data_IF_686876923930
#
_entry.id   IF_686876923930
#
_cell.length_a   1.000
_cell.length_b   1.000
_cell.length_c   1.000
_cell.angle_alpha   90.00
_cell.angle_beta   90.00
_cell.angle_gamma   90.00
#
_symmetry.space_group_name_H-M   'P 1'
#
loop_
_entity.id
_entity.type
_entity.pdbx_description
1 polymer ?
#
# COMPACT_ATOMS: atom_id res chain seq x y z
N UNK A 1 21.75 -2.86 -17.63
CA UNK A 1 20.70 -2.68 -16.96
C UNK A 1 21.10 -1.71 -16.06
N UNK A 2 20.93 -0.31 -16.33
CA UNK A 2 21.78 0.70 -15.16
C UNK A 2 21.28 0.87 -14.18
N UNK A 3 21.86 0.04 -13.06
CA UNK A 3 21.52 -0.12 -11.61
C UNK A 3 21.35 1.42 -10.85
N UNK A 4 22.08 2.52 -11.07
CA UNK A 4 21.79 3.67 -10.64
C UNK A 4 20.17 4.05 -10.98
N UNK A 5 19.87 3.22 -12.02
CA UNK A 5 18.40 3.97 -12.58
C UNK A 5 17.62 3.04 -11.84
N UNK A 6 16.62 3.32 -10.72
CA UNK A 6 15.50 2.64 -9.72
C UNK A 6 14.84 2.64 -10.69
N UNK A 7 13.96 1.40 -10.27
CA UNK A 7 12.87 0.96 -10.69
C UNK A 7 11.40 2.28 -11.28
N UNK A 8 11.05 1.75 -12.36
CA UNK A 8 10.60 2.68 -13.68
C UNK A 8 9.13 2.38 -12.46
N UNK A 9 8.54 2.91 -11.75
CA UNK A 9 7.44 3.28 -11.08
C UNK A 9 6.03 3.18 -11.88
N UNK A 10 6.26 4.04 -13.17
CA UNK A 10 5.27 3.84 -14.37
C UNK A 10 5.22 2.36 -14.72
N UNK A 11 5.95 1.46 -14.78
CA UNK A 11 5.90 0.29 -15.25
C UNK A 11 5.40 -0.48 -14.14
N UNK A 12 6.02 -0.47 -12.81
CA UNK A 12 5.57 -1.45 -11.33
C UNK A 12 4.07 -0.78 -11.14
N UNK A 13 3.60 -0.16 -11.11
CA UNK A 13 1.85 0.30 -11.09
C UNK A 13 1.16 -0.35 -12.19
N UNK A 14 1.77 -0.46 -13.69
CA UNK A 14 0.95 -1.03 -14.26
C UNK A 14 1.00 -2.63 -14.63
N UNK A 15 2.25 -2.74 -13.75
CA UNK A 15 1.90 -4.20 -13.57
C UNK A 15 1.24 -4.78 -12.39
N UNK A 16 1.17 -4.20 -11.58
CA UNK A 16 0.02 -4.46 -9.96
C UNK A 16 -1.52 -3.74 -10.46
N UNK A 17 -2.18 -2.56 -11.50
CA UNK A 17 -2.89 -2.07 -11.39
C UNK A 17 -3.84 -2.92 -12.57
N UNK A 18 -2.86 -2.95 -13.92
CA UNK A 18 -3.27 -3.55 -14.95
C UNK A 18 -3.40 -5.22 -15.00
N UNK A 19 -1.97 -5.77 -14.73
CA UNK A 19 -2.19 -7.23 -15.16
C UNK A 19 -2.33 -8.06 -13.86
N UNK A 20 -1.40 -7.77 -12.44
CA UNK A 20 -1.50 -8.62 -11.60
C UNK A 20 -3.41 -8.97 -10.98
N UNK A 21 -3.73 -7.77 -10.39
CA UNK A 21 -4.83 -7.62 -9.76
C UNK A 21 -6.08 -6.69 -10.79
N UNK A 22 -5.56 -6.22 -12.03
CA UNK A 22 -7.02 -5.47 -13.22
C UNK A 22 -7.28 -6.56 -14.03
N UNK A 23 -6.76 -7.57 -14.12
CA UNK A 23 -7.46 -8.77 -15.09
C UNK A 23 -8.54 -9.48 -14.24
N UNK A 24 -8.89 -9.24 -12.70
CA UNK A 24 -9.61 -9.94 -12.17
C UNK A 24 -11.01 -8.43 -11.68
N UNK A 25 -10.46 -7.25 -11.97
CA UNK A 25 -11.48 -5.83 -11.62
C UNK A 25 -12.13 -5.98 -12.78
N UNK A 26 -13.86 -5.79 -12.75
CA UNK A 26 -14.74 -5.37 -13.90
C UNK A 26 -15.48 -4.82 -14.08
N UNK A 27 -15.07 -3.69 -12.89
CA UNK A 27 -16.15 -2.58 -12.65
C UNK A 27 -14.73 -1.33 -13.03
N UNK A 28 -15.33 -0.22 -13.66
CA UNK A 28 -14.29 0.54 -13.95
C UNK A 28 -13.79 1.59 -12.67
N UNK A 29 -14.93 1.89 -11.82
CA UNK A 29 -14.88 2.38 -10.57
C UNK A 29 -13.81 1.68 -9.43
N UNK A 30 -14.16 0.23 -9.49
CA UNK A 30 -12.95 -0.64 -8.86
C UNK A 30 -11.58 -1.07 -9.44
N UNK A 31 -11.65 -0.37 -10.43
CA UNK A 31 -10.19 -0.41 -11.52
C UNK A 31 -9.30 0.72 -11.54
N UNK A 32 -10.43 2.13 -11.23
CA UNK A 32 -10.04 3.37 -11.22
C UNK A 32 -9.53 3.53 -9.75
N UNK A 33 -9.87 2.84 -8.50
CA UNK A 33 -9.81 3.15 -6.88
C UNK A 33 -8.43 2.11 -6.97
N UNK A 34 -8.59 0.85 -7.69
CA UNK A 34 -7.13 0.66 -7.30
C UNK A 34 -5.77 0.62 -7.87
N UNK A 35 -5.96 1.52 -9.31
CA UNK A 35 -5.02 2.39 -9.83
C UNK A 35 -4.57 3.61 -9.04
N UNK A 36 -5.43 4.05 -8.42
CA UNK A 36 -5.22 5.43 -7.22
C UNK A 36 -4.69 4.68 -5.90
N UNK A 37 -4.86 3.44 -5.63
CA UNK A 37 -4.16 3.22 -4.51
C UNK A 37 -2.51 2.83 -5.24
N UNK A 38 -2.36 2.30 -6.36
CA UNK A 38 -1.12 1.95 -6.99
C UNK A 38 -0.21 2.85 -7.16
N UNK A 39 -0.75 4.36 -7.01
CA UNK A 39 -0.04 5.47 -7.52
C UNK A 39 0.26 5.99 -6.05
N UNK A 40 -0.64 5.98 -5.08
CA UNK A 40 -0.33 6.40 -3.66
C UNK A 40 0.68 5.73 -2.95
N UNK A 41 0.53 4.45 -3.17
CA UNK A 41 1.39 3.83 -2.38
C UNK A 41 3.25 3.54 -2.47
N UNK A 42 3.55 2.92 -4.14
CA UNK A 42 4.13 2.56 -4.89
C UNK A 42 4.81 3.97 -5.43
N UNK A 43 6.10 4.67 -5.04
CA UNK A 43 7.10 5.32 -5.71
C UNK A 43 8.20 5.65 -4.66
N UNK A 44 9.55 6.89 -5.38
CA UNK A 44 10.38 6.88 -4.45
C UNK A 44 9.93 7.40 -2.99
N UNK A 45 8.61 8.48 -2.87
CA UNK A 45 8.67 8.59 -1.76
C UNK A 45 7.63 7.73 -0.43
N UNK A 46 8.07 6.25 -0.97
CA UNK A 46 7.87 5.44 0.05
C UNK A 46 8.40 5.20 0.89
N UNK A 47 9.91 5.48 0.51
CA UNK A 47 11.07 4.94 1.14
C UNK A 47 11.66 6.47 1.99
N UNK A 48 11.01 7.22 2.23
CA UNK A 48 10.82 8.64 2.57
C UNK A 48 10.42 7.94 4.79
N UNK A 49 11.61 8.66 5.49
CA UNK A 49 11.25 8.32 7.12
C UNK A 49 9.79 8.75 7.74
N UNK A 50 9.23 9.63 7.02
CA UNK A 50 7.70 10.32 7.50
C UNK A 50 6.78 9.47 6.62
N UNK A 51 6.93 8.52 5.76
CA UNK A 51 6.35 8.20 4.78
C UNK A 51 5.24 6.98 5.77
N UNK A 52 3.86 7.09 5.49
CA UNK A 52 2.97 6.57 5.98
C UNK A 52 1.52 6.18 5.15
N UNK A 53 0.83 4.57 5.21
CA UNK A 53 0.35 3.98 3.77
C UNK A 53 -1.16 4.32 4.50
N UNK A 54 -1.58 5.32 5.64
CA UNK A 54 -2.78 5.89 5.60
C UNK A 54 -2.16 7.62 6.73
N UNK A 55 -3.22 8.89 6.76
CA UNK A 55 -3.14 9.40 7.84
C UNK A 55 -3.72 9.03 8.91
N UNK A 56 -3.63 7.61 9.28
CA UNK A 56 -4.07 6.96 10.74
C UNK A 56 -2.22 7.26 11.29
N UNK A 57 -2.56 7.49 12.32
CA UNK A 57 -0.77 7.37 13.15
C UNK A 57 -0.44 6.01 13.12
N UNK A 58 -0.73 4.90 12.40
CA UNK A 58 -0.86 3.34 13.32
C UNK A 58 0.19 2.61 12.05
N UNK A 59 0.96 2.99 10.93
CA UNK A 59 1.73 1.95 10.39
C UNK A 59 2.66 2.81 9.11
N UNK A 60 3.88 2.82 10.67
CA UNK A 60 5.19 3.05 9.50
C UNK A 60 6.20 2.05 8.64
N UNK A 61 6.46 2.24 7.53
CA UNK A 61 6.86 0.96 7.08
C UNK A 61 8.45 0.26 7.92
N UNK A 62 8.09 -1.04 8.85
CA UNK A 62 9.31 -1.06 9.47
C UNK A 62 9.76 -1.48 9.26
N UNK A 63 11.58 -1.49 9.15
CA UNK A 63 13.06 -1.71 8.85
C UNK A 63 13.53 -2.34 9.72
N UNK A 64 13.63 -3.62 9.83
CA UNK A 64 14.20 -5.04 9.89
C UNK A 64 14.87 -5.85 9.23
N UNK A 65 15.73 -6.62 10.15
CA UNK A 65 17.20 -7.46 9.58
C UNK A 65 16.49 -8.51 9.35
N UNK A 66 15.81 -9.49 10.33
CA UNK A 66 15.63 -10.64 9.62
C UNK A 66 14.20 -10.59 9.75
N UNK A 67 13.65 -11.67 9.15
CA UNK A 67 12.36 -12.12 8.88
C UNK A 67 11.12 -12.18 9.86
N UNK A 68 12.16 -12.84 10.92
CA UNK A 68 11.04 -13.05 12.31
C UNK A 68 10.72 -12.01 12.59
N UNK A 69 11.88 -10.65 13.03
CA UNK A 69 11.37 -9.64 13.13
C UNK A 69 10.20 -8.93 12.85
N UNK A 70 9.94 -9.24 11.55
CA UNK A 70 8.97 -8.93 10.44
C UNK A 70 7.58 -9.19 11.05
N UNK A 71 7.47 -10.73 11.19
CA UNK A 71 6.44 -11.39 11.38
C UNK A 71 6.09 -11.52 12.90
N UNK A 72 6.88 -11.17 13.77
CA UNK A 72 6.97 -10.56 15.68
C UNK A 72 6.12 -8.90 15.59
N UNK A 73 6.25 -8.34 14.49
CA UNK A 73 5.87 -7.08 14.64
C UNK A 73 4.20 -6.88 14.38
N UNK A 74 4.28 -7.28 13.26
CA UNK A 74 2.90 -8.10 12.49
C UNK A 74 1.86 -8.52 13.34
N UNK A 75 2.43 -9.75 14.05
CA UNK A 75 1.68 -10.33 15.52
C UNK A 75 1.43 -9.57 16.38
N UNK A 76 1.99 -8.43 16.80
CA UNK A 76 1.90 -7.53 17.55
C UNK A 76 0.67 -6.02 16.96
N UNK A 77 0.56 -6.03 15.91
CA UNK A 77 -0.68 -5.15 15.10
C UNK A 77 -2.12 -5.20 15.67
N UNK A 78 -2.78 -4.16 15.63
CA UNK A 78 -3.85 -4.52 16.24
C UNK A 78 -5.13 -5.30 15.33
N UNK A 79 -5.03 -6.50 15.59
CA UNK A 79 -6.29 -7.07 14.99
C UNK A 79 -7.72 -6.47 13.96
N UNK A 80 -8.45 -5.56 15.39
CA UNK A 80 -9.38 -4.59 14.60
C UNK A 80 -8.42 -3.30 14.15
N UNK A 81 -9.20 -2.81 13.24
CA UNK A 81 -8.39 -1.55 11.92
C UNK A 81 -9.20 -0.74 11.52
N UNK A 82 -9.38 0.60 11.66
CA UNK A 82 -10.43 1.08 11.99
C UNK A 82 -10.76 1.60 9.96
N UNK A 83 -11.96 2.10 9.68
CA UNK A 83 -12.15 2.46 8.16
C UNK A 83 -11.05 3.59 7.58
N UNK A 84 -10.53 4.03 8.15
CA UNK A 84 -9.39 5.40 8.00
C UNK A 84 -7.97 4.77 7.04
N UNK A 85 -7.46 3.34 7.90
CA UNK A 85 -6.91 2.65 7.13
C UNK A 85 -7.12 2.84 5.40
N UNK A 86 -8.48 2.50 4.77
CA UNK A 86 -8.46 2.26 3.41
C UNK A 86 -9.11 3.85 3.21
N UNK A 87 -8.63 4.69 3.86
CA UNK A 87 -8.91 5.95 3.47
C UNK A 87 -10.33 6.73 3.40
N UNK A 88 -11.42 5.39 4.69
CA UNK A 88 -13.09 5.52 4.38
C UNK A 88 -13.15 6.39 5.86
N UNK A 89 -14.26 7.04 5.94
CA UNK A 89 -14.92 7.67 6.81
C UNK A 89 -15.08 7.05 7.86
N UNK A 90 -14.83 6.73 9.48
CA UNK A 90 -15.18 6.17 10.48
C UNK A 90 -16.67 5.63 10.40
N UNK A 91 -17.41 6.55 9.77
CA UNK A 91 -19.04 5.83 9.97
C UNK A 91 -18.67 4.70 8.89
N UNK A 92 -17.87 4.01 7.91
CA UNK A 92 -17.95 3.12 7.14
C UNK A 92 -18.12 1.57 8.34
N UNK A 93 -17.88 2.06 9.24
CA UNK A 93 -17.96 0.38 10.70
C UNK A 93 -19.06 0.50 11.13
N UNK A 94 -20.16 1.13 10.87
CA UNK A 94 -21.13 1.21 11.12
C UNK A 94 -22.18 0.31 10.26
N UNK A 95 -21.70 0.21 9.29
CA UNK A 95 -22.90 -0.51 8.14
C UNK A 95 -22.29 -1.82 7.81
#
# INVERSE_FOLDING_TARGET
MDLKKGPSWSAVRYMIGEIQYGGRVTDDYDKHLLNTYAKLWFGEHMFQQNFRFCNCKVFPIPVFKTVEDYISYIDSLPMVITPEVFGMHPNADIT
#
